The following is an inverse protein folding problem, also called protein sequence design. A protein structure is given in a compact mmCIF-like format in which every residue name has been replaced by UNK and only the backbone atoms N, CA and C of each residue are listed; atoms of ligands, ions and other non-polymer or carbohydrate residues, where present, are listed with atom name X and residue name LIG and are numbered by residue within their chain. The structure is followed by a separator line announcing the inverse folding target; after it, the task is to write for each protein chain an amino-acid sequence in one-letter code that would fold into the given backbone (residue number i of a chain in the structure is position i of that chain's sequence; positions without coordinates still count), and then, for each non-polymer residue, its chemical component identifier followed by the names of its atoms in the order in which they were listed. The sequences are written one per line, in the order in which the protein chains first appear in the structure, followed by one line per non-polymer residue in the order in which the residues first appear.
data_IF_921424406874
#
_entry.id   IF_921424406874
#
_cell.length_a   1.000
_cell.length_b   1.000
_cell.length_c   1.000
_cell.angle_alpha   90.00
_cell.angle_beta   90.00
_cell.angle_gamma   90.00
#
_symmetry.space_group_name_H-M   'P 1'
#
loop_
_entity.id
_entity.type
_entity.pdbx_description
1 polymer ?
#
# COMPACT_ATOMS: atom_id res chain seq x y z
N UNK A 1 1.71 -5.35 -4.35
CA UNK A 1 1.15 -4.94 -5.93
C UNK A 1 -0.01 -3.94 -5.71
N UNK A 2 -0.36 -2.82 -6.41
CA UNK A 2 -1.02 -1.79 -6.72
C UNK A 2 -1.38 -1.43 -8.03
N UNK A 3 -2.58 -1.48 -8.42
CA UNK A 3 -3.06 -1.53 -10.08
C UNK A 3 -3.91 0.35 -9.68
N UNK A 4 -3.05 0.73 -10.16
CA UNK A 4 -3.64 2.08 -10.10
C UNK A 4 -3.81 3.26 -11.55
N UNK A 5 -4.11 4.04 -12.39
CA UNK A 5 -4.69 4.67 -13.16
C UNK A 5 -6.11 5.62 -13.22
N UNK A 6 -6.26 5.88 -14.32
CA UNK A 6 -7.54 6.62 -14.39
C UNK A 6 -8.40 6.34 -15.80
N UNK A 7 -9.87 6.87 -15.70
CA UNK A 7 -10.14 6.56 -17.10
C UNK A 7 -10.62 7.74 -17.11
N UNK A 8 -10.87 8.37 -18.61
CA UNK A 8 -11.78 9.93 -18.78
C UNK A 8 -12.26 9.45 -20.35
N UNK A 9 -13.27 10.14 -20.74
CA UNK A 9 -13.85 10.25 -22.22
C UNK A 9 -13.62 11.87 -22.64
N UNK A 10 -12.93 11.70 -23.65
CA UNK A 10 -12.88 13.14 -24.55
C UNK A 10 -13.14 12.57 -25.91
N UNK A 11 -13.80 13.76 -26.25
CA UNK A 11 -14.29 13.92 -27.81
C UNK A 11 -15.09 12.52 -27.93
N UNK A 12 -15.61 11.63 -27.14
CA UNK A 12 -15.96 10.30 -27.63
C UNK A 12 -15.26 9.41 -27.73
N UNK A 13 -14.08 9.47 -27.50
CA UNK A 13 -13.01 8.30 -26.67
C UNK A 13 -12.85 7.83 -25.68
N UNK A 14 -12.67 6.53 -25.28
CA UNK A 14 -11.93 6.26 -23.93
C UNK A 14 -10.93 5.90 -23.75
N UNK A 15 -10.32 6.95 -23.58
CA UNK A 15 -8.74 6.97 -22.49
C UNK A 15 -8.63 6.33 -21.19
N UNK A 16 -7.63 5.40 -20.97
CA UNK A 16 -7.19 4.79 -19.77
C UNK A 16 -5.88 4.66 -19.63
N UNK A 17 -5.66 5.12 -18.22
CA UNK A 17 -4.13 5.08 -18.05
C UNK A 17 -4.18 4.15 -17.50
N UNK A 18 -3.20 2.75 -17.45
CA UNK A 18 -2.84 2.03 -16.42
C UNK A 18 -1.44 1.87 -15.98
N UNK A 19 -1.72 2.03 -14.78
CA UNK A 19 0.02 2.08 -13.82
C UNK A 19 0.15 1.02 -12.69
N UNK A 20 0.64 0.18 -12.75
CA UNK A 20 1.01 -0.58 -12.08
C UNK A 20 2.12 -1.07 -10.81
N UNK A 21 2.38 -0.96 -9.77
CA UNK A 21 3.77 -0.62 -8.51
C UNK A 21 3.26 -1.93 -8.02
N UNK A 22 5.13 -2.47 -7.79
CA UNK A 22 5.09 -3.68 -7.03
C UNK A 22 5.75 -2.44 -5.91
N UNK A 23 5.35 -2.87 -4.81
CA UNK A 23 5.22 -2.20 -3.27
C UNK A 23 6.45 -2.73 -2.33
N UNK A 24 7.68 -2.17 -2.02
CA UNK A 24 8.03 -2.58 -0.98
C UNK A 24 8.19 -1.99 1.08
N UNK A 25 7.19 -2.55 1.44
CA UNK A 25 7.16 -1.81 2.77
C UNK A 25 7.87 -1.81 3.90
N UNK A 26 8.76 -1.17 4.68
CA UNK A 26 9.68 -0.90 5.78
C UNK A 26 8.84 -0.74 6.85
N UNK A 27 8.13 -1.22 7.24
CA UNK A 27 7.59 -0.84 8.62
C UNK A 27 7.83 -1.56 9.85
N UNK A 28 7.89 -0.64 11.09
CA UNK A 28 8.23 -1.02 12.09
C UNK A 28 7.04 -1.21 12.96
N UNK A 29 6.95 -2.30 13.88
CA UNK A 29 5.65 -2.59 14.26
C UNK A 29 5.60 -1.86 16.31
N UNK A 30 4.80 -1.74 16.77
CA UNK A 30 4.75 -1.29 18.28
C UNK A 30 3.72 -2.14 19.03
N UNK A 31 3.68 -2.97 19.88
CA UNK A 31 2.36 -3.33 21.23
C UNK A 31 2.39 -2.29 21.46
N UNK A 32 0.84 -2.15 21.55
CA UNK A 32 0.22 -1.32 22.48
C UNK A 32 -0.43 -1.76 23.63
N UNK A 33 -1.13 -3.19 22.71
CA UNK A 33 -1.70 -4.04 24.01
C UNK A 33 -1.83 -5.49 23.62
N UNK A 34 -2.06 -6.14 24.42
CA UNK A 34 -2.15 -7.58 24.21
C UNK A 34 -3.01 -7.91 22.76
N UNK A 35 -2.00 -8.18 21.81
CA UNK A 35 -2.78 -8.97 20.61
C UNK A 35 -2.94 -7.73 19.47
N UNK A 36 -2.85 -6.50 20.28
CA UNK A 36 -3.13 -5.33 19.01
C UNK A 36 -1.93 -4.31 19.20
N UNK A 37 -1.18 -4.47 17.47
CA UNK A 37 -0.13 -3.57 17.00
C UNK A 37 -0.49 -2.13 16.23
N UNK A 38 0.48 -1.52 16.25
CA UNK A 38 0.95 -0.06 15.81
C UNK A 38 1.84 -0.61 14.37
N UNK A 39 1.84 -0.11 13.76
CA UNK A 39 2.96 -0.32 12.22
C UNK A 39 2.91 1.30 11.35
N UNK A 40 3.72 1.71 11.69
CA UNK A 40 4.44 2.46 10.76
C UNK A 40 5.72 2.71 10.16
N UNK A 41 5.75 3.29 8.88
CA UNK A 41 6.99 3.41 7.93
C UNK A 41 7.05 3.73 6.51
N UNK A 42 8.45 4.02 6.14
CA UNK A 42 8.34 4.38 4.61
C UNK A 42 8.18 2.97 3.63
N UNK A 43 7.53 3.79 2.59
CA UNK A 43 7.22 2.54 1.29
C UNK A 43 7.46 3.04 0.19
N UNK A 44 8.37 2.06 -0.67
CA UNK A 44 8.98 2.65 -1.74
C UNK A 44 8.03 1.58 -2.86
N UNK A 45 7.82 2.40 -4.11
CA UNK A 45 6.97 1.66 -4.81
C UNK A 45 7.78 1.84 -6.36
N UNK A 46 8.30 0.63 -6.81
CA UNK A 46 8.72 0.80 -8.19
C UNK A 46 7.58 0.50 -9.40
N UNK A 47 7.61 1.36 -10.24
CA UNK A 47 7.16 1.30 -11.85
C UNK A 47 7.41 -0.08 -12.47
N UNK A 48 6.38 -1.31 -12.65
CA UNK A 48 6.35 -2.21 -13.12
C UNK A 48 5.60 -2.22 -14.33
N UNK A 49 4.57 -1.49 -14.89
CA UNK A 49 3.91 -1.34 -16.05
C UNK A 49 3.29 0.18 -16.10
N UNK A 50 3.16 1.05 -17.29
CA UNK A 50 2.63 1.80 -17.84
C UNK A 50 2.03 1.39 -19.28
N UNK A 51 0.76 2.15 -19.42
CA UNK A 51 0.33 1.29 -20.18
C UNK A 51 -1.41 2.84 -20.91
N UNK A 52 -1.28 3.07 -21.62
CA UNK A 52 -2.18 3.65 -22.29
C UNK A 52 -3.15 3.29 -23.29
N UNK A 53 -4.42 3.18 -23.01
CA UNK A 53 -5.50 2.65 -24.45
C UNK A 53 -6.03 3.77 -24.31
N UNK A 54 -6.49 4.01 -25.94
CA UNK A 54 -7.56 4.75 -26.41
C UNK A 54 -8.58 3.91 -27.72
N UNK A 55 -9.67 3.80 -27.09
CA UNK A 55 -10.71 2.83 -27.29
C UNK A 55 -10.10 1.61 -27.62
N UNK A 56 -9.95 0.85 -26.33
CA UNK A 56 -9.08 0.01 -26.45
C UNK A 56 -7.78 -0.64 -27.16
N UNK A 57 -7.36 0.45 -27.97
CA UNK A 57 -6.04 0.07 -28.61
C UNK A 57 -4.95 0.90 -27.72
N UNK A 58 -3.74 0.36 -28.05
CA UNK A 58 -2.44 0.80 -27.24
C UNK A 58 -2.37 2.28 -27.96
N UNK A 59 -2.52 3.57 -27.01
CA UNK A 59 -2.24 4.81 -27.34
C UNK A 59 -1.21 5.35 -27.17
N UNK A 60 0.04 4.18 -26.95
CA UNK A 60 1.69 4.60 -26.64
C UNK A 60 1.88 4.99 -25.05
N UNK A 61 2.90 5.14 -24.90
CA UNK A 61 3.46 5.42 -23.44
C UNK A 61 2.97 6.81 -22.52
N UNK A 62 2.77 6.85 -21.42
CA UNK A 62 2.68 7.85 -20.45
C UNK A 62 3.74 8.30 -19.92
N UNK A 63 4.07 9.37 -19.46
CA UNK A 63 4.89 9.82 -18.39
C UNK A 63 4.86 9.94 -17.02
N UNK A 64 5.16 8.54 -16.42
CA UNK A 64 4.43 8.52 -14.84
C UNK A 64 6.15 8.14 -14.47
N UNK A 65 6.31 8.51 -13.23
CA UNK A 65 7.12 8.24 -12.10
C UNK A 65 7.51 6.75 -12.01
N UNK A 66 8.93 6.52 -12.17
CA UNK A 66 9.53 5.11 -11.76
C UNK A 66 9.20 4.73 -10.59
N UNK A 67 9.39 6.03 -9.94
CA UNK A 67 9.77 5.42 -7.96
C UNK A 67 8.05 6.43 -7.34
N UNK A 68 7.20 5.56 -6.63
CA UNK A 68 6.49 5.94 -5.32
C UNK A 68 6.84 5.88 -4.34
N UNK A 69 7.70 7.08 -3.51
CA UNK A 69 7.92 6.72 -2.56
C UNK A 69 6.57 7.65 -1.35
N UNK A 70 6.23 6.68 -0.28
CA UNK A 70 4.90 6.66 0.39
C UNK A 70 5.55 6.57 1.70
N UNK A 71 4.93 7.11 2.39
CA UNK A 71 4.35 6.62 4.24
C UNK A 71 3.17 5.87 4.16
N UNK A 72 3.22 4.58 5.20
CA UNK A 72 2.38 3.70 5.45
C UNK A 72 2.35 3.61 6.99
N UNK A 73 1.12 3.71 7.18
CA UNK A 73 1.18 3.24 8.83
C UNK A 73 -0.29 2.51 9.14
N UNK A 74 -0.49 1.25 10.07
CA UNK A 74 -1.35 0.34 10.02
C UNK A 74 -2.03 -0.43 11.53
N UNK A 75 -3.08 -1.16 12.01
CA UNK A 75 -3.34 -1.48 12.99
C UNK A 75 -3.49 -2.87 12.54
N UNK A 76 -2.44 -3.53 13.40
CA UNK A 76 -2.79 -4.78 13.29
C UNK A 76 -3.34 -5.93 14.75
N UNK A 77 -4.59 -6.28 14.57
CA UNK A 77 -5.40 -7.19 15.62
C UNK A 77 -5.19 -8.67 15.05
N UNK A 78 -4.75 -9.31 16.73
CA UNK A 78 -4.82 -11.03 16.63
C UNK A 78 -5.53 -10.76 17.40
N UNK A 79 -6.33 -12.26 16.94
CA UNK A 79 -7.65 -13.01 17.31
C UNK A 79 -7.14 -14.33 18.46
N UNK A 80 -6.37 -14.70 17.73
CA UNK A 80 -5.46 -15.78 18.40
C UNK A 80 -3.57 -15.55 17.54
N UNK A 81 -3.15 -16.71 18.39
CA UNK A 81 -1.34 -16.53 18.25
C UNK A 81 -0.87 -16.69 16.90
N UNK A 82 -1.80 -17.15 15.86
CA UNK A 82 -1.98 -17.48 14.44
C UNK A 82 -2.86 -16.44 13.73
N UNK A 83 -3.70 -16.01 13.90
CA UNK A 83 -4.85 -15.36 13.11
C UNK A 83 -4.60 -13.96 13.30
N UNK A 84 -4.88 -13.13 12.17
CA UNK A 84 -5.13 -11.44 12.80
C UNK A 84 -5.62 -10.84 11.71
N UNK A 85 -6.22 -9.70 11.90
CA UNK A 85 -6.68 -8.89 11.06
C UNK A 85 -5.86 -7.12 11.01
N UNK A 86 -5.71 -6.77 9.70
CA UNK A 86 -5.02 -5.85 8.95
C UNK A 86 -6.11 -4.49 8.98
N UNK A 87 -5.98 -3.30 9.39
CA UNK A 87 -6.20 -2.32 8.60
C UNK A 87 -4.73 -1.06 8.46
N UNK A 88 -4.44 -1.07 6.90
CA UNK A 88 -3.21 -0.27 6.82
C UNK A 88 -3.78 0.88 5.29
N UNK A 89 -3.15 2.00 6.08
CA UNK A 89 -3.30 3.10 5.21
C UNK A 89 -1.73 3.34 4.55
N UNK A 90 -1.72 3.82 3.11
CA UNK A 90 -0.27 4.14 2.60
C UNK A 90 -1.16 5.41 2.22
N UNK A 91 0.08 7.02 2.06
CA UNK A 91 -0.13 7.62 1.94
C UNK A 91 1.30 8.48 0.82
N UNK A 92 0.93 8.52 -0.32
CA UNK A 92 1.92 9.33 -1.26
C UNK A 92 2.33 9.92 -1.10
N UNK A 93 3.77 10.32 -1.01
CA UNK A 93 4.65 11.46 -0.92
C UNK A 93 5.41 12.20 -1.39
N UNK A 94 5.49 11.52 -2.93
CA UNK A 94 5.42 12.02 -4.40
C UNK A 94 3.95 12.27 -4.72
N UNK A 95 4.20 13.14 -5.94
CA UNK A 95 3.25 13.10 -6.85
C UNK A 95 3.08 11.83 -7.73
N UNK A 96 1.66 11.66 -7.84
CA UNK A 96 2.28 10.70 -9.47
C UNK A 96 1.54 10.87 -10.63
N UNK A 97 1.69 12.50 -10.91
CA UNK A 97 1.96 13.79 -11.66
C UNK A 97 2.13 14.67 -12.14
N UNK A 98 3.51 14.83 -12.09
CA UNK A 98 4.35 15.67 -12.06
C UNK A 98 3.64 17.20 -12.10
N UNK A 99 3.96 17.98 -10.97
CA UNK A 99 3.40 19.84 -10.97
C UNK A 99 1.81 19.37 -10.87
N UNK A 100 0.69 18.52 -10.67
CA UNK A 100 -0.28 18.58 -10.08
C UNK A 100 -0.96 18.87 -8.27
N UNK A 101 -0.36 18.40 -7.56
CA UNK A 101 -0.59 18.59 -6.28
C UNK A 101 -1.21 16.82 -5.89
N UNK A 102 -1.58 16.10 -7.21
CA UNK A 102 -2.01 14.79 -6.52
C UNK A 102 -1.20 13.97 -5.86
N UNK A 103 -2.36 13.42 -4.88
CA UNK A 103 -1.44 12.36 -3.40
C UNK A 103 -2.50 11.30 -3.78
N UNK A 104 -1.54 9.84 -3.55
CA UNK A 104 -2.38 9.20 -3.37
C UNK A 104 -2.54 8.67 -1.84
N UNK A 105 -3.96 8.15 -1.97
CA UNK A 105 -4.04 7.51 -0.48
C UNK A 105 -4.31 5.59 -0.86
N UNK A 106 -3.99 4.93 -0.47
CA UNK A 106 -4.63 3.33 -0.94
C UNK A 106 -4.79 2.80 0.77
N UNK A 107 -5.94 2.33 1.03
CA UNK A 107 -6.50 1.50 2.19
C UNK A 107 -6.75 0.31 1.88
N UNK A 108 -5.86 -0.65 2.67
CA UNK A 108 -6.32 -2.20 2.70
C UNK A 108 -6.61 -2.97 3.76
N UNK A 109 -7.57 -3.63 3.67
CA UNK A 109 -8.03 -4.89 4.85
C UNK A 109 -7.62 -5.87 4.51
N UNK A 110 -7.28 -6.83 5.38
CA UNK A 110 -6.37 -7.95 5.11
C UNK A 110 -7.01 -8.67 6.66
N UNK A 111 -6.65 -10.22 6.33
CA UNK A 111 -6.59 -11.68 7.28
C UNK A 111 -5.29 -12.10 6.72
N UNK A 112 -4.54 -12.64 7.85
CA UNK A 112 -3.38 -13.20 7.59
C UNK A 112 -3.40 -14.58 8.70
N UNK A 113 -2.47 -15.42 8.15
CA UNK A 113 -2.19 -16.57 9.21
C UNK A 113 -0.72 -16.26 9.83
N UNK A 114 -0.35 -16.85 10.57
CA UNK A 114 1.47 -16.88 11.59
C UNK A 114 1.40 -18.04 11.66
N UNK A 115 2.99 -18.70 10.65
CA UNK A 115 3.24 -20.05 11.04
C UNK A 115 3.94 -20.33 12.45
N UNK A 116 4.28 -19.24 13.29
CA UNK A 116 4.80 -19.14 14.67
C UNK A 116 4.18 -17.89 14.93
N UNK A 117 4.00 -18.31 16.67
CA UNK A 117 3.40 -17.67 17.22
C UNK A 117 3.93 -16.14 17.76
N UNK A 118 4.05 -14.97 18.12
CA UNK A 118 4.89 -14.11 18.28
C UNK A 118 4.66 -13.91 19.79
N UNK A 119 3.66 -14.13 19.95
CA UNK A 119 3.13 -13.80 21.44
C UNK A 119 3.88 -14.62 22.34
N UNK A 120 5.82 -14.24 22.51
CA UNK A 120 6.50 -14.61 23.51
C UNK A 120 5.88 -14.13 25.11
N UNK A 121 5.26 -14.98 25.88
CA UNK A 121 4.79 -15.39 27.01
C UNK A 121 6.18 -15.14 28.35
N UNK A 122 7.11 -14.27 27.89
CA UNK A 122 8.57 -14.69 28.75
C UNK A 122 8.74 -13.27 29.13
N UNK A 123 8.26 -12.05 28.63
CA UNK A 123 8.38 -10.77 29.03
C UNK A 123 7.37 -9.99 29.86
N UNK A 124 6.40 -10.35 30.76
CA UNK A 124 5.32 -9.92 31.85
C UNK A 124 5.81 -10.51 32.94
N UNK A 125 6.74 -10.96 33.50
CA UNK A 125 7.47 -11.12 34.99
C UNK A 125 8.48 -10.42 35.26
N UNK A 126 8.77 -9.58 34.65
CA UNK A 126 9.74 -8.82 35.46
C UNK A 126 9.69 -7.45 35.49
N UNK A 127 8.10 -7.14 35.77
CA UNK A 127 7.68 -5.62 36.15
C UNK A 127 6.74 -5.79 37.41
N UNK A 128 7.13 -6.63 38.80
CA UNK A 128 6.55 -6.12 39.73
C UNK A 128 7.43 -6.23 41.13
#
# INVERSE_FOLDING_TARGET
YSAQGYRQNFNGQKVRAKVDYFNIPILGSYQITEGLELQFGPQIGINIRKELEVDEQEGGSIFVNDIDASAAFGIKYFFDDYVFTQLRGTFGLTEVLTNSGYKNLVISLSLGVMLDSPIDEENYEEMD
#
